data_IF_662093371259
#
_entry.id   IF_662093371259
#
_cell.length_a   1.000
_cell.length_b   1.000
_cell.length_c   1.000
_cell.angle_alpha   90.00
_cell.angle_beta   90.00
_cell.angle_gamma   90.00
#
_symmetry.space_group_name_H-M   'P 1'
#
loop_
_entity.id
_entity.type
_entity.pdbx_description
1 polymer ?
#
# COMPACT_ATOMS: atom_id res chain seq x y z
N UNK A 1 6.67 -11.94 -5.53
CA UNK A 1 5.88 -11.19 -5.00
C UNK A 1 5.73 -11.45 -3.69
N UNK A 2 5.41 -10.72 -2.64
CA UNK A 2 5.36 -11.54 -1.29
C UNK A 2 4.20 -12.57 -1.21
N UNK A 3 4.48 -13.27 -0.05
CA UNK A 3 3.12 -14.35 -0.04
C UNK A 3 1.80 -13.14 0.61
N UNK A 4 0.94 -13.14 0.37
CA UNK A 4 -0.40 -12.39 0.94
C UNK A 4 -0.15 -12.48 2.35
N UNK A 5 -0.65 -11.74 3.56
CA UNK A 5 -0.40 -11.82 4.80
C UNK A 5 -1.86 -11.59 5.15
N UNK A 6 -2.39 -12.08 6.15
CA UNK A 6 -3.67 -11.62 7.33
C UNK A 6 -3.84 -10.37 7.30
N UNK A 7 -2.60 -10.02 7.75
CA UNK A 7 -3.43 -8.09 7.68
C UNK A 7 -3.20 -7.52 6.78
N UNK A 8 -2.81 -7.62 5.84
CA UNK A 8 -2.95 -7.09 4.58
C UNK A 8 -4.32 -6.92 3.95
N UNK A 9 -4.93 -8.07 3.83
CA UNK A 9 -6.74 -8.57 4.05
C UNK A 9 -7.17 -7.92 4.82
N UNK A 10 -6.90 -7.53 6.46
CA UNK A 10 -7.29 -6.60 7.22
C UNK A 10 -7.44 -5.02 6.87
N UNK A 11 -6.14 -4.69 6.36
CA UNK A 11 -6.36 -3.02 5.63
C UNK A 11 -7.28 -2.74 4.58
N UNK A 12 -7.65 -4.27 3.68
CA UNK A 12 -8.73 -3.87 2.60
C UNK A 12 -9.78 -3.61 3.22
N UNK A 13 -10.25 -4.42 4.16
CA UNK A 13 -11.25 -4.47 5.00
C UNK A 13 -11.83 -2.99 5.68
N UNK A 14 -10.61 -2.55 5.47
CA UNK A 14 -11.08 -1.21 7.03
C UNK A 14 -10.47 -0.37 5.99
N UNK A 15 -10.00 -0.17 4.80
CA UNK A 15 -9.91 0.79 3.91
C UNK A 15 -11.45 1.09 3.14
N UNK A 16 -12.47 -0.16 2.63
CA UNK A 16 -13.58 -0.30 2.15
C UNK A 16 -14.70 -0.26 3.10
N UNK A 17 -14.32 0.04 4.28
CA UNK A 17 -15.31 0.57 5.62
C UNK A 17 -15.16 1.98 5.63
N UNK A 18 -14.41 2.45 4.75
CA UNK A 18 -13.98 4.26 4.70
C UNK A 18 -14.55 4.91 3.49
N UNK A 19 -14.62 3.96 2.68
CA UNK A 19 -15.09 4.48 1.39
C UNK A 19 -16.09 4.92 1.05
N UNK A 20 -16.42 6.19 0.43
CA UNK A 20 -17.56 6.73 0.12
C UNK A 20 -18.43 5.69 -1.16
N UNK A 21 -19.75 5.49 -1.33
CA UNK A 21 -20.42 5.00 -2.21
C UNK A 21 -20.31 5.36 -3.97
N UNK A 22 -19.62 6.71 -4.16
CA UNK A 22 -19.33 7.25 -5.34
C UNK A 22 -17.99 6.15 -6.18
N UNK A 23 -17.89 6.03 -7.16
CA UNK A 23 -16.55 5.60 -8.31
C UNK A 23 -15.41 6.83 -7.85
N UNK A 24 -14.90 5.69 -7.87
CA UNK A 24 -13.17 6.24 -6.98
C UNK A 24 -12.12 5.70 -8.23
N UNK A 25 -11.12 6.62 -8.37
CA UNK A 25 -9.92 6.14 -9.21
C UNK A 25 -9.19 5.78 -7.35
N UNK A 26 -8.54 4.76 -7.82
CA UNK A 26 -7.63 4.32 -6.34
C UNK A 26 -6.42 3.89 -6.87
N UNK A 27 -5.24 3.93 -6.17
CA UNK A 27 -3.99 3.85 -6.42
C UNK A 27 -3.76 2.62 -5.17
N UNK A 28 -3.14 1.38 -5.67
CA UNK A 28 -2.40 0.12 -5.00
C UNK A 28 -0.98 0.37 -5.29
N UNK A 29 -0.19 1.27 -4.43
CA UNK A 29 1.55 0.96 -5.04
C UNK A 29 2.26 -0.05 -4.43
N UNK A 30 3.15 -0.40 -4.92
CA UNK A 30 3.93 -1.70 -4.50
C UNK A 30 2.87 -2.77 -4.28
N UNK A 31 1.77 -2.94 -5.44
CA UNK A 31 1.00 -3.81 -5.40
C UNK A 31 1.22 -5.62 -5.12
N UNK A 32 2.59 -5.89 -5.50
CA UNK A 32 2.85 -7.22 -5.33
C UNK A 32 2.25 -8.32 -5.97
N UNK A 33 1.15 -9.31 -5.31
CA UNK A 33 -0.02 -10.09 -6.28
C UNK A 33 -1.14 -9.47 -6.51
N UNK A 34 -1.20 -8.28 -6.04
CA UNK A 34 -2.46 -7.39 -6.15
C UNK A 34 -3.67 -7.53 -5.03
N UNK A 35 -3.38 -7.82 -3.79
CA UNK A 35 -4.46 -8.51 -2.56
C UNK A 35 -4.99 -7.21 -2.45
N UNK A 36 -4.22 -6.26 -2.25
CA UNK A 36 -5.34 -4.70 -1.77
C UNK A 36 -5.99 -4.21 -2.86
N UNK A 37 -5.06 -3.89 -3.91
CA UNK A 37 -6.20 -3.61 -5.23
C UNK A 37 -6.98 -3.98 -6.29
N UNK A 38 -6.71 -5.69 -5.67
CA UNK A 38 -8.14 -6.55 -6.54
C UNK A 38 -9.15 -6.87 -5.98
N UNK A 39 -8.53 -6.52 -4.75
CA UNK A 39 -10.21 -7.07 -3.35
C UNK A 39 -11.04 -5.60 -3.69
N UNK A 40 -10.10 -4.32 -3.82
CA UNK A 40 -10.74 -3.16 -3.83
C UNK A 40 -11.57 -3.11 -5.12
N UNK A 41 -11.30 -3.36 -5.70
CA UNK A 41 -11.53 -3.38 -7.62
C UNK A 41 -12.67 -4.49 -7.49
N UNK A 42 -12.08 -5.48 -6.73
CA UNK A 42 -13.82 -6.55 -7.44
C UNK A 42 -15.25 -5.97 -6.27
N UNK A 43 -14.83 -5.56 -4.99
CA UNK A 43 -16.23 -4.54 -4.23
C UNK A 43 -16.21 -3.65 -4.78
N UNK A 44 -15.92 -2.51 -5.82
CA UNK A 44 -15.80 -1.21 -6.31
C UNK A 44 -15.63 -1.46 -7.77
N UNK A 45 -16.51 -2.72 -8.65
CA UNK A 45 -16.96 -2.78 -9.79
C UNK A 45 -16.66 -1.15 -10.73
N UNK A 46 -17.20 -0.32 -9.68
CA UNK A 46 -17.36 1.24 -10.67
C UNK A 46 -16.32 2.12 -10.23
N UNK A 47 -15.80 1.59 -9.79
CA UNK A 47 -14.38 2.35 -9.12
C UNK A 47 -13.38 2.12 -10.48
N UNK A 48 -12.46 2.75 -10.37
CA UNK A 48 -11.18 2.43 -11.23
C UNK A 48 -9.82 2.18 -10.68
N UNK A 49 -9.09 0.88 -10.56
CA UNK A 49 -7.68 0.25 -9.63
C UNK A 49 -6.58 0.47 -10.64
N UNK A 50 -5.43 1.66 -10.08
CA UNK A 50 -4.41 1.26 -10.76
C UNK A 50 -3.53 0.44 -9.76
N UNK A 51 -3.01 -0.33 -10.65
CA UNK A 51 -1.99 -1.41 -9.17
C UNK A 51 -0.65 -0.91 -9.98
N UNK A 52 0.49 -0.23 -9.57
CA UNK A 52 1.77 -0.30 -9.36
C UNK A 52 2.85 -0.84 -9.21
N UNK A 53 3.50 -1.45 -9.27
CA UNK A 53 5.16 -2.12 -9.26
C UNK A 53 6.20 -1.72 -9.26
N UNK A 54 7.37 -1.79 -8.94
CA UNK A 54 8.49 -1.83 -9.52
C UNK A 54 8.67 -2.90 -10.47
N UNK A 55 8.52 -4.04 -9.59
CA UNK A 55 8.92 -5.43 -10.58
C UNK A 55 7.75 -5.85 -11.76
N UNK A 56 7.85 -6.17 -12.99
CA UNK A 56 7.74 -6.51 -13.84
C UNK A 56 6.69 -8.11 -13.29
N UNK A 57 7.63 -8.84 -12.53
CA UNK A 57 7.03 -10.15 -12.47
C UNK A 57 5.67 -10.15 -11.16
N UNK A 58 5.87 -9.27 -10.41
CA UNK A 58 4.94 -8.61 -9.72
C UNK A 58 3.83 -7.95 -10.66
N UNK A 59 3.28 -7.39 -11.23
CA UNK A 59 2.57 -6.93 -12.11
C UNK A 59 1.85 -7.81 -13.19
N UNK A 60 3.26 -9.01 -13.42
CA UNK A 60 2.96 -10.24 -14.34
C UNK A 60 1.49 -11.06 -13.02
N UNK A 61 2.28 -11.21 -12.38
CA UNK A 61 1.41 -11.92 -11.39
C UNK A 61 0.04 -11.07 -10.91
N UNK A 62 -0.09 -10.42 -10.40
CA UNK A 62 -1.51 -9.57 -10.20
C UNK A 62 -2.44 -9.58 -11.55
N UNK A 63 -2.04 -9.26 -13.01
CA UNK A 63 -2.68 -9.69 -13.68
C UNK A 63 -3.17 -10.95 -14.01
N UNK A 64 -2.29 -12.20 -13.65
CA UNK A 64 -2.95 -13.49 -13.81
C UNK A 64 -3.91 -13.67 -12.61
N UNK A 65 -3.72 -12.81 -11.81
CA UNK A 65 -4.75 -13.44 -10.24
C UNK A 65 -6.24 -12.02 -10.88
N UNK A 66 -5.72 -10.82 -11.32
CA UNK A 66 -6.96 -10.53 -12.03
C UNK A 66 -7.79 -10.92 -13.15
N UNK A 67 -7.16 -11.81 -13.76
CA UNK A 67 -7.77 -12.39 -14.99
C UNK A 67 -8.46 -13.70 -14.26
N UNK A 68 -7.68 -14.48 -13.77
CA UNK A 68 -8.35 -15.54 -12.44
C UNK A 68 -10.01 -15.08 -12.00
N UNK A 69 -9.97 -13.96 -11.35
CA UNK A 69 -10.92 -13.61 -10.60
C UNK A 69 -12.19 -12.36 -11.38
N UNK A 70 -11.39 -12.66 -12.73
CA UNK A 70 -12.77 -12.34 -13.59
C UNK A 70 -12.77 -10.43 -13.00
N UNK A 71 -11.76 -10.23 -13.38
CA UNK A 71 -11.67 -8.36 -12.54
C UNK A 71 -11.20 -7.64 -13.94
N UNK A 72 -11.94 -6.82 -14.09
CA UNK A 72 -11.39 -5.46 -15.28
C UNK A 72 -11.14 -4.48 -14.97
N UNK A 73 -11.77 -3.78 -14.32
CA UNK A 73 -11.57 -2.27 -13.67
C UNK A 73 -9.95 -1.96 -13.43
N UNK A 74 -8.97 -2.54 -13.77
CA UNK A 74 -7.98 -2.07 -13.59
C UNK A 74 -6.74 -1.44 -14.77
N UNK A 75 -5.75 -0.38 -14.05
CA UNK A 75 -4.59 -0.39 -14.90
C UNK A 75 -3.44 -1.09 -14.14
N UNK A 76 -2.62 -1.76 -14.63
CA UNK A 76 -0.85 -2.38 -14.72
C UNK A 76 0.30 -1.29 -14.68
N UNK A 77 0.70 -0.80 -13.75
CA UNK A 77 1.72 0.19 -14.29
C UNK A 77 3.40 -0.26 -13.57
N UNK A 78 3.58 -0.14 -14.46
CA UNK A 78 5.31 -0.53 -13.71
C UNK A 78 6.06 1.06 -13.46
N UNK A 79 6.00 1.32 -12.10
CA UNK A 79 6.45 2.59 -11.68
C UNK A 79 7.55 2.31 -10.02
N UNK A 80 8.71 2.97 -10.61
CA UNK A 80 9.48 3.45 -9.11
C UNK A 80 8.51 4.50 -8.45
N UNK A 81 8.16 4.03 -7.45
CA UNK A 81 7.02 5.21 -7.04
C UNK A 81 5.77 5.77 -7.50
N UNK A 82 6.16 6.94 -7.75
CA UNK A 82 5.26 7.92 -8.38
C UNK A 82 5.85 7.77 -10.11
N UNK A 83 6.84 7.61 -10.12
CA UNK A 83 7.72 8.34 -11.54
C UNK A 83 6.80 7.92 -12.97
N UNK A 84 6.03 6.76 -12.57
CA UNK A 84 5.00 6.52 -14.08
C UNK A 84 3.78 6.53 -13.42
N UNK A 85 3.55 7.31 -12.76
CA UNK A 85 1.93 7.56 -11.89
C UNK A 85 1.56 8.89 -12.61
N UNK A 86 0.30 8.98 -13.32
CA UNK A 86 -0.09 10.19 -13.62
C UNK A 86 -1.78 9.95 -13.29
N UNK A 87 -2.40 11.49 -13.16
CA UNK A 87 -3.78 11.48 -12.53
C UNK A 87 -3.77 11.70 -10.58
N UNK A 88 -4.96 12.21 -10.26
CA UNK A 88 -4.92 12.32 -8.93
C UNK A 88 -6.13 11.15 -8.79
N UNK A 89 -5.66 10.59 -7.44
CA UNK A 89 -6.16 9.50 -6.87
C UNK A 89 -7.56 10.34 -5.73
N UNK A 90 -8.12 9.25 -4.93
CA UNK A 90 -9.46 9.53 -4.32
C UNK A 90 -8.58 8.40 -2.89
N UNK A 91 -7.83 7.61 -3.38
CA UNK A 91 -7.54 6.84 -2.42
C UNK A 91 -6.07 6.65 -3.09
N UNK A 92 -4.80 6.46 -1.83
CA UNK A 92 -3.68 5.51 -2.35
C UNK A 92 -3.66 4.52 -1.04
N UNK A 93 -3.74 3.43 -1.92
CA UNK A 93 -3.08 2.31 -0.53
C UNK A 93 -2.15 1.67 -0.95
N UNK A 94 -1.24 1.72 -0.12
CA UNK A 94 0.27 1.10 0.32
C UNK A 94 0.55 -0.64 0.93
N UNK A 95 1.06 -1.45 0.78
CA UNK A 95 2.40 -2.27 1.79
C UNK A 95 3.37 -2.18 1.10
N UNK A 96 4.37 -1.10 1.87
CA UNK A 96 5.95 -1.00 0.55
C UNK A 96 6.47 -1.69 2.10
N UNK A 97 7.99 -2.16 1.55
CA UNK A 97 8.66 -3.02 2.13
C UNK A 97 9.56 -2.30 3.36
N UNK A 98 8.81 -2.62 4.77
CA UNK A 98 9.25 -1.87 5.95
C UNK A 98 10.46 -2.42 7.34
N UNK A 99 10.70 -4.08 6.39
CA UNK A 99 11.39 -4.56 7.77
C UNK A 99 13.31 -3.94 7.52
N UNK A 100 13.72 -3.33 8.29
CA UNK A 100 15.14 -2.84 8.73
C UNK A 100 16.03 -4.19 8.23
N UNK A 101 17.06 -3.75 7.54
CA UNK A 101 18.37 -4.39 6.61
C UNK A 101 18.76 -5.06 7.88
N UNK A 102 18.55 -4.74 8.90
CA UNK A 102 19.52 -5.67 10.09
C UNK A 102 18.59 -6.99 10.75
N UNK A 103 17.51 -6.74 10.28
CA UNK A 103 16.33 -8.08 10.41
C UNK A 103 16.99 -8.97 9.29
N UNK A 104 17.42 -8.54 8.28
CA UNK A 104 17.84 -9.90 6.89
C UNK A 104 18.47 -11.17 7.62
N UNK A 105 18.96 -11.37 8.30
CA UNK A 105 19.99 -12.49 8.89
C UNK A 105 18.68 -13.65 9.81
N UNK A 106 17.98 -13.00 10.72
CA UNK A 106 16.65 -13.56 11.43
C UNK A 106 15.81 -13.64 10.60
N UNK A 107 15.03 -12.84 9.77
CA UNK A 107 14.15 -13.48 8.71
C UNK A 107 14.34 -13.91 7.40
N UNK A 108 15.05 -14.49 7.23
CA UNK A 108 15.91 -15.04 5.72
C UNK A 108 16.32 -16.67 6.22
N UNK A 109 15.66 -17.34 7.35
CA UNK A 109 14.87 -18.72 7.67
C UNK A 109 13.60 -19.27 7.26
N UNK A 110 12.98 -17.97 7.50
CA UNK A 110 11.38 -18.21 7.18
C UNK A 110 10.88 -17.16 5.97
N UNK A 111 11.87 -16.40 5.36
CA UNK A 111 11.14 -15.73 4.22
C UNK A 111 12.24 -16.05 3.23
N UNK A 112 12.56 -17.47 2.88
CA UNK A 112 13.62 -17.93 1.96
C UNK A 112 13.25 -17.68 0.39
N UNK A 113 12.05 -17.65 0.33
CA UNK A 113 11.49 -17.29 -1.57
C UNK A 113 10.48 -16.22 -1.46
N UNK A 114 11.13 -14.91 -0.78
CA UNK A 114 10.66 -13.67 -0.69
C UNK A 114 11.62 -12.94 -1.22
N UNK A 115 11.30 -12.68 -2.43
CA UNK A 115 12.58 -11.26 -2.92
C UNK A 115 13.64 -10.01 -2.02
N UNK A 116 14.63 -9.83 -1.70
CA UNK A 116 14.73 -9.77 -0.60
C UNK A 116 14.32 -7.62 -0.97
N UNK A 117 13.98 -7.27 -2.23
CA UNK A 117 13.38 -5.92 -2.83
C UNK A 117 11.80 -5.78 -2.39
N UNK A 118 11.37 -7.06 -1.90
CA UNK A 118 10.12 -6.51 -1.36
C UNK A 118 9.78 -6.34 0.24
N UNK A 119 11.00 -6.51 1.06
CA UNK A 119 10.82 -7.00 2.32
C UNK A 119 11.56 -5.63 3.06
N UNK A 120 12.90 -5.20 2.36
CA UNK A 120 14.00 -4.33 3.79
C UNK A 120 14.30 -2.55 3.03
N UNK A 121 14.34 -2.02 3.58
CA UNK A 121 13.69 -0.64 3.19
C UNK A 121 14.97 0.15 4.69
N UNK A 122 16.21 0.32 4.28
CA UNK A 122 16.91 0.75 4.62
C UNK A 122 17.39 0.42 6.48
N UNK A 123 18.05 1.08 7.60
CA UNK A 123 18.51 1.00 8.56
C UNK A 123 17.66 0.52 9.84
N UNK A 124 15.94 1.21 9.60
CA UNK A 124 14.94 1.70 10.25
C UNK A 124 13.71 0.75 9.48
N UNK A 125 14.11 0.62 8.57
CA UNK A 125 12.81 0.22 7.49
C UNK A 125 11.59 1.08 7.09
N UNK A 126 12.55 2.24 7.34
CA UNK A 126 11.69 3.46 6.84
C UNK A 126 12.17 4.35 5.39
N UNK A 127 12.99 4.02 5.13
CA UNK A 127 13.82 4.67 3.52
C UNK A 127 12.49 5.11 2.40
N UNK A 128 12.11 3.85 2.59
CA UNK A 128 10.69 3.96 1.13
C UNK A 128 9.22 4.72 1.93
N UNK A 129 9.32 4.46 2.83
CA UNK A 129 7.87 5.20 3.62
C UNK A 129 8.70 6.82 3.50
N UNK A 130 9.66 7.44 3.81
CA UNK A 130 10.03 8.93 3.84
C UNK A 130 9.97 9.09 2.61
N UNK A 131 10.21 8.62 1.01
CA UNK A 131 10.01 8.89 0.12
C UNK A 131 8.63 8.90 -0.42
N UNK A 132 7.90 7.62 -0.12
CA UNK A 132 6.87 7.75 -0.51
C UNK A 132 5.57 8.37 0.01
N UNK A 133 5.43 9.13 1.11
CA UNK A 133 4.44 9.97 1.84
C UNK A 133 4.61 11.75 1.66
N UNK A 134 5.95 12.16 1.30
CA UNK A 134 6.14 13.41 0.49
C UNK A 134 4.79 13.51 -0.61
N UNK A 135 5.54 12.28 -1.23
CA UNK A 135 5.14 12.30 -2.89
C UNK A 135 3.47 11.87 -3.29
N UNK A 136 3.25 10.93 -2.18
CA UNK A 136 1.77 10.76 -1.93
C UNK A 136 0.53 12.03 -1.84
N UNK A 137 1.02 12.87 -1.32
CA UNK A 137 0.05 14.32 -0.88
C UNK A 137 -0.21 14.92 -2.57
N UNK A 138 1.20 14.68 -3.09
CA UNK A 138 0.84 15.81 -4.55
C UNK A 138 -0.15 14.70 -5.51
N UNK A 139 -0.10 13.44 -5.11
CA UNK A 139 -1.55 12.66 -6.35
C UNK A 139 -2.49 12.12 -5.83
N UNK A 140 -2.81 12.46 -4.15
CA UNK A 140 -4.04 12.68 -3.57
C UNK A 140 -5.18 13.53 -4.09
N UNK A 141 -6.23 13.70 -4.19
CA UNK A 141 -7.40 14.70 -4.23
C UNK A 141 -7.80 15.43 -3.14
N UNK A 142 -8.37 16.48 -2.78
CA UNK A 142 -8.86 17.26 -2.14
C UNK A 142 -10.21 16.22 -1.12
N UNK A 143 -9.67 15.66 0.07
CA UNK A 143 -10.28 15.07 0.12
C UNK A 143 -9.93 13.39 0.44
N UNK A 144 -8.86 12.88 -0.45
CA UNK A 144 -8.54 11.83 -0.75
C UNK A 144 -8.11 10.77 0.69
N UNK A 145 -7.98 9.58 0.89
CA UNK A 145 -7.64 8.62 1.89
C UNK A 145 -6.23 8.27 1.36
N UNK A 146 -5.19 8.16 2.59
CA UNK A 146 -3.88 7.47 2.09
C UNK A 146 -4.26 6.89 3.43
N UNK A 147 -4.08 5.51 3.03
CA UNK A 147 -3.60 3.99 3.55
C UNK A 147 -2.85 3.07 3.79
N UNK A 148 -2.13 2.96 4.99
CA UNK A 148 -0.80 2.43 4.97
C UNK A 148 -0.73 0.55 5.77
N UNK A 149 0.10 -0.04 5.19
CA UNK A 149 0.47 -1.12 6.21
C UNK A 149 2.56 -0.90 6.67
N UNK A 150 2.00 -0.94 7.85
CA UNK A 150 3.80 -0.68 8.27
C UNK A 150 4.04 -1.33 9.45
N UNK A 151 5.61 -1.80 9.42
CA UNK A 151 5.87 -2.68 10.59
C UNK A 151 5.79 -2.13 12.28
N UNK A 152 5.79 -3.03 13.06
CA UNK A 152 5.53 -2.93 14.45
C UNK A 152 5.59 -1.66 15.20
N UNK A 153 6.93 -1.00 15.21
CA UNK A 153 7.63 0.07 16.19
C UNK A 153 7.74 1.62 15.00
N UNK A 154 6.79 1.10 13.99
CA UNK A 154 7.01 2.60 12.85
C UNK A 154 6.08 3.38 13.56
N UNK A 155 5.00 3.27 14.09
CA UNK A 155 3.87 3.95 14.05
C UNK A 155 3.77 5.45 14.32
N UNK A 156 4.87 5.80 15.45
CA UNK A 156 5.04 7.53 16.15
C UNK A 156 5.63 7.94 14.90
N UNK A 157 6.77 7.82 14.33
CA UNK A 157 7.63 8.20 13.08
C UNK A 157 6.64 8.63 12.67
N UNK A 158 6.10 7.41 11.58
CA UNK A 158 5.04 7.83 10.52
C UNK A 158 4.00 8.39 10.84
N UNK A 159 3.16 8.67 11.97
CA UNK A 159 2.19 9.83 12.13
C UNK A 159 3.07 11.47 11.79
N UNK A 160 4.10 11.73 12.73
CA UNK A 160 4.87 12.85 12.50
C UNK A 160 5.13 12.97 11.49
N UNK A 161 5.48 11.96 10.56
CA UNK A 161 5.72 12.52 9.14
C UNK A 161 4.89 12.77 8.47
N UNK A 162 3.55 12.35 8.36
CA UNK A 162 2.19 12.78 7.72
C UNK A 162 1.64 13.79 8.51
N UNK A 163 1.60 14.55 9.53
CA UNK A 163 1.69 16.07 10.04
C UNK A 163 3.06 16.91 9.50
N UNK A 164 3.58 16.35 9.79
CA UNK A 164 4.87 17.07 8.51
C UNK A 164 4.67 17.69 7.20
N UNK A 165 3.85 16.46 6.46
CA UNK A 165 3.64 16.79 4.93
C UNK A 165 2.41 17.14 4.87
N UNK A 166 1.44 17.98 5.64
CA UNK A 166 0.32 18.37 5.57
C UNK A 166 -1.03 17.51 5.50
N UNK A 167 -0.87 16.34 5.91
CA UNK A 167 -2.07 15.81 5.47
C UNK A 167 -2.64 15.74 7.45
N UNK A 168 -4.39 15.69 7.12
CA UNK A 168 -5.21 15.64 8.07
C UNK A 168 -6.12 14.31 8.78
N UNK A 169 -6.27 14.68 9.82
CA UNK A 169 -7.36 13.24 10.28
C UNK A 169 -6.33 12.09 10.30
N UNK A 170 -4.85 12.59 10.97
CA UNK A 170 -3.71 11.31 11.05
C UNK A 170 -4.30 10.18 11.97
N UNK A 171 -4.41 8.70 11.57
CA UNK A 171 -5.25 7.92 12.90
C UNK A 171 -4.24 6.64 12.56
N UNK A 172 -3.40 5.98 13.67
CA UNK A 172 -2.99 4.02 13.42
C UNK A 172 -4.03 3.50 13.71
N UNK A 173 -4.74 2.43 13.22
CA UNK A 173 -5.65 1.12 13.51
C UNK A 173 -4.57 0.47 14.08
N UNK A 174 -5.42 -0.50 14.93
CA UNK A 174 -4.42 -1.97 14.94
C UNK A 174 -4.77 -2.73 14.36
N UNK A 175 -4.01 -4.23 14.27
CA UNK A 175 -4.52 -5.56 13.72
C UNK A 175 -4.99 -6.39 14.70
N UNK A 176 -5.59 -7.75 14.67
CA UNK A 176 -6.31 -8.40 15.15
C UNK A 176 -5.18 -8.85 16.50
N UNK A 177 -4.36 -8.92 16.35
CA UNK A 177 -3.28 -9.13 17.35
C UNK A 177 -2.93 -7.68 18.29
N UNK A 178 -3.22 -6.66 17.81
CA UNK A 178 -3.19 -5.37 18.63
C UNK A 178 -1.72 -4.60 18.34
N UNK A 179 -1.32 -5.03 17.58
CA UNK A 179 -0.15 -4.42 16.76
C UNK A 179 -0.48 -3.24 15.92
N UNK A 180 0.01 -2.36 16.10
CA UNK A 180 -0.20 -0.40 15.67
C UNK A 180 0.09 -0.21 14.26
N UNK A 181 -0.33 -0.82 13.18
CA UNK A 181 -0.26 -1.81 11.58
C UNK A 181 -0.42 -0.56 10.88
N UNK A 182 -1.72 -0.03 10.47
CA UNK A 182 -2.83 0.76 9.66
C UNK A 182 -2.70 1.95 9.55
N UNK A 183 -1.85 2.76 9.54
CA UNK A 183 -2.06 4.01 9.40
C UNK A 183 -3.22 4.48 8.07
N UNK A 184 -3.65 5.69 8.65
CA UNK A 184 -4.51 6.31 7.71
C UNK A 184 -4.24 7.23 7.67
N UNK A 185 -4.30 8.61 6.62
CA UNK A 185 -4.57 9.99 6.57
C UNK A 185 -5.11 10.48 5.59
N UNK A 186 -5.95 11.75 5.85
CA UNK A 186 -6.51 12.45 4.42
C UNK A 186 -5.93 13.63 3.99
N UNK A 187 -5.80 13.91 2.47
CA UNK A 187 -5.57 15.60 2.11
C UNK A 187 -6.54 16.41 2.32
N UNK A 188 -6.19 17.11 3.14
CA UNK A 188 -6.96 18.74 3.77
C UNK A 188 -7.93 18.87 2.26
#
# INVERSE_FOLDING_TARGET
ALIPRPETEELAEMILARLPADPLQILDMGCGSGVIGLTLAAERPDSHVTLADISEDALSLAGENARKLGIANITLVRSDLFSGIRGGFDLIAANLPYVPDGEAAEMARELRHDPALALFSGADGLDLLRRFVPASFGFLKHGGLLALEIGHDQASQLLSGLESCGFAETEIRRDMSGVARFPFARHP
#
